data_IF_829465324151
#
_entry.id   IF_829465324151
#
_cell.length_a   1.000
_cell.length_b   1.000
_cell.length_c   1.000
_cell.angle_alpha   90.00
_cell.angle_beta   90.00
_cell.angle_gamma   90.00
#
_symmetry.space_group_name_H-M   'P 1'
#
loop_
_entity.id
_entity.type
_entity.pdbx_description
1 polymer ?
#
# COMPACT_ATOMS: atom_id res chain seq x y z
N UNK A 1 -5.33 -44.16 -12.69
CA UNK A 1 -6.07 -43.04 -12.40
C UNK A 1 -6.26 -42.70 -11.35
N UNK A 2 -5.17 -42.00 -10.85
CA UNK A 2 -5.36 -41.14 -9.08
C UNK A 2 -5.69 -39.75 -9.37
N UNK A 3 -6.92 -39.26 -9.11
CA UNK A 3 -7.62 -38.22 -8.86
C UNK A 3 -6.74 -37.05 -7.78
N UNK A 4 -5.91 -36.28 -8.31
CA UNK A 4 -5.31 -35.20 -7.15
C UNK A 4 -6.32 -34.34 -6.50
N UNK A 5 -6.88 -34.37 -5.70
CA UNK A 5 -7.63 -33.45 -4.81
C UNK A 5 -6.93 -32.30 -4.99
N UNK A 6 -7.42 -30.92 -5.57
CA UNK A 6 -6.43 -29.45 -4.92
C UNK A 6 -7.11 -29.31 -3.78
N UNK A 7 -6.25 -29.14 -2.66
CA UNK A 7 -6.68 -28.95 -0.92
C UNK A 7 -6.72 -27.44 -1.11
N UNK A 8 -7.63 -26.65 -1.28
CA UNK A 8 -8.30 -25.29 -0.65
C UNK A 8 -6.95 -24.96 0.21
N UNK A 9 -6.84 -23.62 -0.10
CA UNK A 9 -6.10 -22.80 0.16
C UNK A 9 -6.14 -22.75 1.99
N UNK A 10 -5.77 -23.34 2.52
CA UNK A 10 -5.83 -23.13 4.32
C UNK A 10 -5.83 -21.89 4.95
N UNK A 11 -7.07 -21.32 5.22
CA UNK A 11 -7.04 -20.25 6.00
C UNK A 11 -6.02 -19.96 6.78
N UNK A 12 -5.19 -18.58 7.07
CA UNK A 12 -3.86 -18.70 7.81
C UNK A 12 -4.88 -19.43 9.17
N UNK A 13 -4.58 -19.38 10.23
CA UNK A 13 -4.26 -20.39 11.21
C UNK A 13 -4.19 -18.53 12.03
N UNK A 14 -5.97 -18.46 13.10
CA UNK A 14 -6.14 -17.04 13.13
C UNK A 14 -4.62 -16.76 14.42
N UNK A 15 -4.64 -17.32 14.98
CA UNK A 15 -3.31 -17.67 15.90
C UNK A 15 -2.08 -16.95 15.44
N UNK A 16 -1.50 -17.34 14.59
CA UNK A 16 -0.27 -17.28 13.62
C UNK A 16 -0.52 -15.64 13.30
N UNK A 17 -1.72 -15.34 12.86
CA UNK A 17 -1.91 -13.89 12.61
C UNK A 17 -1.99 -13.21 13.70
N UNK A 18 -2.78 -13.42 14.98
CA UNK A 18 -2.70 -12.82 16.02
C UNK A 18 -1.40 -12.22 16.47
N UNK A 19 -0.24 -13.35 16.41
CA UNK A 19 1.20 -13.50 16.49
C UNK A 19 1.70 -12.12 15.86
N UNK A 20 1.60 -12.28 14.42
CA UNK A 20 1.88 -11.70 13.55
C UNK A 20 1.35 -9.78 14.07
N UNK A 21 0.26 -9.53 14.28
CA UNK A 21 -0.63 -8.58 14.50
C UNK A 21 0.53 -7.81 15.67
N UNK A 22 0.08 -8.82 16.75
CA UNK A 22 1.04 -7.99 18.00
C UNK A 22 2.41 -7.89 17.86
N UNK A 23 2.91 -8.31 17.13
CA UNK A 23 4.88 -7.97 17.04
C UNK A 23 4.65 -6.49 16.25
N UNK A 24 3.75 -6.39 14.91
CA UNK A 24 3.69 -5.31 14.39
C UNK A 24 3.53 -4.78 15.17
N UNK A 25 2.08 -4.07 15.86
CA UNK A 25 1.98 -2.88 16.75
C UNK A 25 2.62 -2.55 17.74
N UNK A 26 3.53 -3.73 18.01
CA UNK A 26 4.25 -3.14 19.48
C UNK A 26 5.73 -2.75 18.27
N UNK A 27 6.05 -3.13 17.33
CA UNK A 27 7.09 -2.54 16.30
C UNK A 27 6.61 -0.96 16.33
N UNK A 28 5.68 -0.59 15.28
CA UNK A 28 5.31 0.36 15.72
C UNK A 28 4.75 1.41 16.33
N UNK A 29 3.97 0.88 17.42
CA UNK A 29 4.08 1.54 18.89
C UNK A 29 5.63 1.94 19.26
N UNK A 30 6.98 1.31 19.16
CA UNK A 30 7.89 1.63 19.66
C UNK A 30 8.79 2.66 18.68
N UNK A 31 8.30 2.88 17.83
CA UNK A 31 8.74 3.57 16.70
C UNK A 31 8.35 4.83 16.87
N UNK A 32 6.88 5.36 17.18
CA UNK A 32 6.48 6.58 17.70
C UNK A 32 7.48 6.73 18.73
N UNK A 33 8.23 6.35 19.60
CA UNK A 33 9.09 6.94 20.62
C UNK A 33 10.46 6.58 20.36
N UNK A 34 11.09 5.83 19.81
CA UNK A 34 12.30 5.71 19.47
C UNK A 34 12.66 5.32 18.38
N UNK A 35 13.76 5.81 18.01
CA UNK A 35 14.54 5.50 16.26
C UNK A 35 14.76 4.13 16.03
N UNK A 36 14.28 3.71 14.67
CA UNK A 36 14.58 2.28 14.69
C UNK A 36 15.53 1.69 14.98
N UNK A 37 16.74 2.17 14.23
CA UNK A 37 17.83 1.90 14.94
C UNK A 37 18.49 0.86 16.33
N UNK A 38 17.48 2.06 16.80
CA UNK A 38 17.28 1.97 18.92
C UNK A 38 16.99 0.57 19.03
N UNK A 39 16.00 0.47 18.48
CA UNK A 39 14.68 -0.53 18.75
C UNK A 39 15.54 -2.06 18.40
N UNK A 40 15.39 -2.73 19.26
CA UNK A 40 15.78 -3.94 19.37
C UNK A 40 14.79 -5.32 19.41
N UNK A 41 14.73 -6.74 18.72
CA UNK A 41 14.36 -7.50 18.56
C UNK A 41 13.48 -7.94 19.92
N UNK A 42 14.28 -7.59 21.50
CA UNK A 42 14.00 -7.66 22.30
C UNK A 42 12.95 -6.82 23.06
N UNK A 43 13.11 -5.29 22.93
CA UNK A 43 12.01 -4.29 22.55
C UNK A 43 10.73 -5.06 22.67
N UNK A 44 10.77 -5.57 21.08
CA UNK A 44 9.69 -5.75 20.69
C UNK A 44 8.87 -6.77 21.09
N UNK A 45 9.46 -8.05 21.35
CA UNK A 45 8.87 -9.00 22.08
C UNK A 45 8.31 -8.82 23.48
N UNK A 46 9.28 -8.12 24.16
CA UNK A 46 8.61 -7.66 25.82
C UNK A 46 7.69 -6.99 25.66
N UNK A 47 7.24 -5.73 24.73
CA UNK A 47 5.80 -5.08 24.36
C UNK A 47 4.92 -6.23 23.59
N UNK A 48 5.18 -6.61 23.07
CA UNK A 48 4.05 -7.79 22.51
C UNK A 48 3.77 -8.92 23.03
N UNK A 49 4.19 -9.50 24.19
CA UNK A 49 4.10 -10.47 25.23
C UNK A 49 4.31 -11.44 24.47
N UNK A 50 5.04 -12.04 23.55
CA UNK A 50 6.21 -12.84 22.40
C UNK A 50 7.00 -13.43 22.73
N UNK A 51 7.32 -15.21 22.67
CA UNK A 51 8.69 -15.56 23.07
C UNK A 51 9.54 -15.71 21.65
N UNK A 52 10.73 -15.43 22.36
CA UNK A 52 12.12 -15.11 20.97
C UNK A 52 11.50 -16.40 20.01
N UNK A 53 11.58 -17.63 20.41
CA UNK A 53 11.50 -18.83 19.48
C UNK A 53 10.18 -18.56 18.58
N UNK A 54 8.93 -18.06 18.96
CA UNK A 54 7.87 -17.45 18.29
C UNK A 54 8.19 -16.65 17.37
N UNK A 55 9.32 -15.50 17.37
CA UNK A 55 9.25 -14.44 16.56
C UNK A 55 10.11 -15.18 15.70
N UNK A 56 10.93 -16.32 15.63
CA UNK A 56 11.84 -16.43 14.48
C UNK A 56 11.13 -17.61 14.01
N UNK A 57 9.98 -17.99 13.97
CA UNK A 57 9.08 -19.13 13.64
C UNK A 57 8.84 -18.05 12.62
N UNK A 58 8.49 -16.67 12.82
CA UNK A 58 7.95 -15.65 11.49
C UNK A 58 8.67 -14.83 10.71
N UNK A 59 9.89 -14.41 11.33
CA UNK A 59 10.27 -13.15 11.03
C UNK A 59 11.87 -13.58 11.23
N UNK A 60 13.16 -13.00 10.19
CA UNK A 60 14.34 -13.22 10.93
C UNK A 60 15.01 -11.97 11.35
N UNK A 61 14.36 -11.07 11.75
CA UNK A 61 14.62 -9.59 11.98
C UNK A 61 13.66 -8.70 11.85
N UNK A 62 14.31 -7.38 12.71
CA UNK A 62 12.94 -6.44 12.95
C UNK A 62 12.41 -5.93 11.72
N UNK A 63 13.69 -5.62 10.03
CA UNK A 63 13.58 -5.50 9.30
C UNK A 63 12.42 -6.13 8.32
N UNK A 64 12.77 -7.74 8.70
CA UNK A 64 11.98 -8.20 7.76
C UNK A 64 10.37 -8.12 8.50
N UNK A 65 9.91 -7.94 10.00
CA UNK A 65 8.85 -7.88 10.32
C UNK A 65 8.29 -6.03 9.91
N UNK A 66 9.12 -5.18 10.14
CA UNK A 66 8.73 -4.36 9.46
C UNK A 66 8.35 -3.86 8.09
N UNK A 67 9.26 -4.77 7.10
CA UNK A 67 8.48 -5.21 5.96
C UNK A 67 7.38 -5.75 5.07
N UNK A 68 6.89 -6.91 6.26
CA UNK A 68 5.97 -7.64 6.29
C UNK A 68 4.73 -7.01 7.00
N UNK A 69 4.37 -5.84 7.87
CA UNK A 69 3.62 -5.44 8.42
C UNK A 69 3.37 -4.40 7.33
N UNK A 70 4.18 -3.72 6.76
CA UNK A 70 3.95 -2.07 5.42
C UNK A 70 3.01 -3.30 4.65
N UNK A 71 3.88 -4.32 3.97
CA UNK A 71 3.31 -5.38 2.85
C UNK A 71 1.89 -6.02 3.07
N UNK A 72 1.58 -5.75 4.54
CA UNK A 72 0.05 -6.59 4.63
C UNK A 72 -1.10 -5.56 4.84
N UNK A 73 -0.07 -4.00 5.29
CA UNK A 73 -1.00 -2.82 5.63
C UNK A 73 -1.37 -2.25 3.92
N UNK A 74 -0.25 -1.75 3.20
CA UNK A 74 -0.87 -1.57 1.96
C UNK A 74 -1.78 -2.19 0.79
N UNK A 75 -1.46 -3.55 1.22
CA UNK A 75 -2.26 -4.52 0.32
C UNK A 75 -3.63 -4.22 1.23
N UNK A 76 -4.01 -4.18 2.04
CA UNK A 76 -5.43 -4.14 2.69
C UNK A 76 -5.57 -2.63 2.08
N UNK A 77 -5.08 -1.57 2.46
CA UNK A 77 -5.55 -0.08 2.11
C UNK A 77 -5.58 0.05 0.46
N UNK A 78 -4.86 -0.66 -0.46
CA UNK A 78 -4.81 -1.07 -2.20
C UNK A 78 -6.26 -1.78 -2.27
N UNK A 79 -6.87 -2.26 -1.43
CA UNK A 79 -8.14 -3.46 -1.66
C UNK A 79 -9.32 -2.35 -1.22
N UNK A 80 -9.32 -1.47 -0.29
CA UNK A 80 -10.12 -0.82 0.66
C UNK A 80 -11.67 -0.55 -0.17
N UNK A 81 -11.22 -0.20 -1.71
CA UNK A 81 -12.67 0.62 -2.19
C UNK A 81 -13.37 -0.88 -2.63
N UNK A 82 -12.51 -1.83 -3.02
CA UNK A 82 -13.13 -3.20 -3.55
C UNK A 82 -13.76 -3.89 -2.36
N UNK A 83 -13.24 -4.27 -1.05
CA UNK A 83 -13.69 -4.67 -0.14
C UNK A 83 -14.83 -4.10 0.41
N UNK A 84 -14.98 -2.68 0.52
CA UNK A 84 -15.99 -1.37 0.94
C UNK A 84 -17.18 -1.96 0.10
N UNK A 85 -17.11 -2.60 -1.23
CA UNK A 85 -18.09 -2.37 -2.36
C UNK A 85 -18.23 -1.04 -3.09
N UNK A 86 -17.36 -0.25 -2.71
CA UNK A 86 -17.71 1.28 -3.45
C UNK A 86 -17.66 1.16 -5.36
N UNK A 87 -19.05 2.13 -5.53
CA UNK A 87 -19.81 2.16 -7.04
C UNK A 87 -18.94 3.50 -7.56
N UNK A 88 -18.35 4.28 -7.06
CA UNK A 88 -17.84 5.53 -7.56
C UNK A 88 -17.00 5.22 -8.52
N UNK A 89 -16.79 6.03 -9.11
CA UNK A 89 -15.57 5.60 -10.46
C UNK A 89 -14.02 6.43 -9.55
N UNK A 90 -13.79 6.28 -8.30
CA UNK A 90 -12.66 5.95 -8.14
C UNK A 90 -12.27 4.91 -7.95
N UNK A 91 -10.42 4.98 -8.28
CA UNK A 91 -9.62 3.63 -8.84
C UNK A 91 -8.94 3.82 -7.55
N UNK A 92 -8.41 4.34 -6.68
CA UNK A 92 -7.43 4.29 -5.37
C UNK A 92 -7.72 5.02 -3.88
N UNK A 93 -7.49 4.21 -2.98
CA UNK A 93 -8.17 4.94 -2.30
C UNK A 93 -7.17 6.21 -1.22
N UNK A 94 -7.42 7.18 -2.19
CA UNK A 94 -6.36 8.39 -2.24
C UNK A 94 -7.09 9.29 -0.78
N UNK A 95 -8.00 9.33 -0.37
CA UNK A 95 -8.68 10.35 1.31
C UNK A 95 -7.85 9.30 1.74
N UNK A 96 -8.36 8.48 1.66
CA UNK A 96 -8.06 7.10 3.26
C UNK A 96 -6.85 6.90 3.65
N UNK A 97 -5.81 7.16 2.70
CA UNK A 97 -4.18 7.20 2.34
C UNK A 97 -3.63 8.28 3.38
N UNK A 98 -4.71 9.68 2.43
CA UNK A 98 -3.54 10.86 2.91
C UNK A 98 -4.54 11.17 4.21
N UNK A 99 -5.79 10.73 4.61
CA UNK A 99 -6.09 10.89 6.19
C UNK A 99 -4.94 9.74 7.67
N UNK A 100 -4.76 8.89 6.64
CA UNK A 100 -4.24 8.10 7.77
C UNK A 100 -2.23 8.52 7.44
N UNK A 101 -2.09 9.57 6.74
CA UNK A 101 -0.48 10.08 7.06
C UNK A 101 -0.72 11.19 7.45
N UNK A 102 -1.74 11.75 7.34
CA UNK A 102 -1.67 13.32 8.63
C UNK A 102 -1.93 12.63 10.08
N UNK A 103 -1.95 11.05 10.43
CA UNK A 103 -2.37 10.66 11.83
C UNK A 103 -1.15 10.17 11.87
N UNK A 104 -0.16 10.01 11.29
CA UNK A 104 1.50 9.29 11.51
C UNK A 104 2.53 10.07 11.07
N UNK A 105 2.45 11.49 11.61
CA UNK A 105 3.52 12.42 11.07
C UNK A 105 4.47 11.94 12.01
N UNK A 106 4.49 11.77 13.47
CA UNK A 106 5.72 10.76 14.07
C UNK A 106 6.43 10.19 13.37
N UNK A 107 5.77 8.89 13.19
CA UNK A 107 6.23 7.64 12.33
C UNK A 107 6.45 7.94 11.06
N UNK A 108 6.26 8.66 10.34
CA UNK A 108 6.76 9.51 8.89
C UNK A 108 7.75 9.68 9.30
N UNK A 109 8.23 10.73 9.67
CA UNK A 109 9.67 11.09 9.83
C UNK A 109 10.60 9.96 10.84
N UNK A 110 10.63 9.24 11.51
CA UNK A 110 11.34 7.73 11.91
C UNK A 110 11.46 6.99 10.64
N UNK A 111 10.73 6.59 9.71
CA UNK A 111 10.70 5.82 8.51
C UNK A 111 11.76 6.76 7.62
N UNK A 112 12.11 8.32 7.74
CA UNK A 112 12.76 9.01 6.80
C UNK A 112 13.58 8.71 7.81
N UNK A 113 14.33 9.29 8.33
CA UNK A 113 15.60 9.28 9.37
C UNK A 113 15.97 8.05 9.34
N UNK A 114 15.34 6.75 9.09
CA UNK A 114 16.22 5.70 9.87
C UNK A 114 16.30 5.27 7.95
N UNK A 115 15.74 5.60 7.02
CA UNK A 115 16.07 5.25 5.57
C UNK A 115 15.00 3.81 5.37
N UNK A 116 13.86 3.86 6.27
CA UNK A 116 12.43 2.79 6.06
C UNK A 116 11.85 3.30 4.83
N UNK A 117 11.44 4.37 4.84
CA UNK A 117 10.72 5.04 3.76
C UNK A 117 10.60 4.59 2.46
N UNK A 118 11.54 4.38 1.92
CA UNK A 118 12.25 4.13 0.26
C UNK A 118 11.24 2.67 0.33
N UNK A 119 11.72 1.69 1.18
CA UNK A 119 11.19 0.40 0.70
C UNK A 119 9.79 0.08 1.30
N UNK A 120 9.43 0.92 2.21
CA UNK A 120 7.75 1.01 2.40
C UNK A 120 7.33 2.02 1.47
N UNK A 121 7.79 2.90 0.50
CA UNK A 121 6.95 3.82 -0.67
C UNK A 121 6.60 2.50 -2.07
N UNK A 122 8.02 1.62 -2.14
CA UNK A 122 8.28 0.51 -3.04
C UNK A 122 7.33 -0.08 -3.27
N UNK A 123 6.86 -0.89 -1.90
CA UNK A 123 5.63 -1.54 -1.56
C UNK A 123 4.36 -1.02 -2.03
N UNK A 124 4.15 0.16 -1.30
CA UNK A 124 2.60 0.91 -0.96
C UNK A 124 2.58 1.10 -2.93
N UNK A 125 3.55 1.26 -3.63
CA UNK A 125 3.37 1.77 -5.18
C UNK A 125 3.12 0.38 -5.78
N UNK A 126 3.67 -0.56 -5.58
CA UNK A 126 3.47 -2.05 -6.41
C UNK A 126 1.67 -2.20 -6.01
N UNK A 127 1.60 -2.11 -4.57
CA UNK A 127 0.27 -2.65 -4.26
C UNK A 127 -0.54 -1.66 -4.66
N UNK A 128 -0.75 -0.50 -4.96
CA UNK A 128 -1.53 0.31 -5.34
C UNK A 128 -1.46 0.32 -6.77
N UNK A 129 -0.27 0.32 -7.62
CA UNK A 129 -0.79 -0.01 -8.80
C UNK A 129 -1.33 -1.22 -9.16
N UNK A 130 -1.47 -2.31 -8.83
CA UNK A 130 -2.13 -3.51 -8.74
C UNK A 130 -3.71 -3.09 -8.35
N UNK A 131 -4.36 -2.52 -7.62
CA UNK A 131 -5.55 -2.02 -7.23
C UNK A 131 -6.17 -1.30 -8.10
N UNK A 132 -5.16 -0.30 -8.33
CA UNK A 132 -5.73 0.87 -9.85
C UNK A 132 -6.13 0.17 -10.77
N UNK A 133 -5.13 -0.63 -11.13
CA UNK A 133 -5.88 -1.95 -12.36
C UNK A 133 -6.23 -2.81 -12.17
N UNK A 134 -6.55 -3.06 -11.51
CA UNK A 134 -8.29 -4.20 -11.03
C UNK A 134 -9.61 -2.74 -11.32
N UNK A 135 -9.42 -1.78 -10.68
CA UNK A 135 -10.69 -0.67 -10.65
C UNK A 135 -10.59 -0.16 -12.11
N UNK A 136 -9.63 0.33 -12.76
CA UNK A 136 -9.37 0.38 -13.98
C UNK A 136 -10.48 -0.40 -15.11
N UNK A 137 -9.93 -1.81 -14.94
CA UNK A 137 -10.74 -2.79 -15.42
C UNK A 137 -12.28 -3.29 -15.12
N UNK A 138 -12.42 -2.50 -14.09
CA UNK A 138 -13.88 -2.90 -13.22
C UNK A 138 -14.59 -1.85 -14.12
N UNK A 139 -14.16 -0.61 -14.23
CA UNK A 139 -14.78 1.00 -14.65
C UNK A 139 -15.02 1.19 -15.93
N UNK A 140 -14.22 0.77 -16.64
CA UNK A 140 -14.05 0.63 -18.47
C UNK A 140 -13.70 -0.57 -19.21
N UNK A 141 -15.39 -1.20 -18.80
CA UNK A 141 -15.25 -2.43 -19.90
C UNK A 141 -15.39 -1.88 -21.46
N UNK A 142 -15.57 -1.19 -21.60
CA UNK A 142 -15.92 -0.23 -23.11
C UNK A 142 -14.62 0.39 -23.66
N UNK A 143 -13.71 0.48 -22.96
CA UNK A 143 -12.93 1.48 -23.32
C UNK A 143 -11.16 0.54 -23.12
N UNK A 144 -11.40 -0.65 -23.19
CA UNK A 144 -10.36 -2.20 -22.55
C UNK A 144 -9.19 -1.61 -23.68
N UNK A 145 -8.34 -0.79 -23.30
CA UNK A 145 -6.78 -0.22 -23.93
C UNK A 145 -6.87 -1.58 -23.48
N UNK A 146 -5.32 -2.09 -24.36
CA UNK A 146 -4.77 -3.46 -24.24
C UNK A 146 -3.70 -3.67 -23.37
N UNK A 147 -3.93 -4.91 -22.14
CA UNK A 147 -3.46 -4.95 -20.90
C UNK A 147 -2.43 -4.47 -20.56
N UNK A 148 -1.45 -3.95 -21.30
CA UNK A 148 0.02 -3.70 -21.25
C UNK A 148 -0.11 -2.24 -20.46
N UNK A 149 -0.52 -1.21 -21.62
CA UNK A 149 -1.28 0.45 -21.34
C UNK A 149 -2.08 0.12 -20.35
N UNK A 150 -3.13 -0.59 -19.91
CA UNK A 150 -3.60 -0.07 -18.42
C UNK A 150 -2.44 -0.83 -17.24
N UNK A 151 -1.57 -1.58 -17.36
CA UNK A 151 -0.72 -2.15 -16.16
C UNK A 151 0.33 -0.66 -16.10
N UNK A 152 0.85 0.13 -17.46
CA UNK A 152 1.27 0.85 -17.71
C UNK A 152 1.25 2.58 -16.64
N UNK A 153 -0.48 2.38 -17.53
CA UNK A 153 -1.47 3.69 -16.52
C UNK A 153 -1.35 3.45 -15.35
N UNK A 154 -1.90 2.09 -14.65
CA UNK A 154 -1.67 1.71 -13.19
C UNK A 154 -0.48 2.29 -12.49
N UNK A 155 0.43 1.92 -13.18
CA UNK A 155 2.25 2.00 -12.17
C UNK A 155 2.46 3.87 -12.24
N UNK A 156 1.88 4.75 -13.66
CA UNK A 156 2.07 5.85 -13.37
C UNK A 156 1.40 6.61 -12.43
N UNK A 157 -0.26 6.33 -12.51
CA UNK A 157 -0.90 6.64 -11.32
C UNK A 157 -0.81 6.53 -10.24
N UNK A 158 -0.20 5.11 -9.64
CA UNK A 158 0.45 4.85 -8.36
C UNK A 158 1.63 6.38 -8.33
N UNK A 159 2.53 5.88 -9.11
CA UNK A 159 3.39 6.75 -8.69
C UNK A 159 3.17 8.41 -8.72
N UNK A 160 2.08 8.80 -9.61
CA UNK A 160 1.84 9.96 -9.03
C UNK A 160 0.78 10.30 -7.73
N UNK A 161 0.33 9.18 -7.38
CA UNK A 161 0.02 9.92 -6.45
C UNK A 161 0.83 9.64 -5.08
N UNK A 162 1.84 8.98 -5.10
CA UNK A 162 2.85 9.16 -4.22
C UNK A 162 3.80 10.35 -4.23
N UNK A 163 3.99 11.16 -5.69
CA UNK A 163 4.81 12.03 -5.82
C UNK A 163 3.74 13.09 -5.41
N UNK A 164 2.33 12.92 -5.36
CA UNK A 164 1.27 14.13 -5.04
C UNK A 164 1.47 13.94 -2.93
N UNK A 165 1.36 12.69 -2.51
CA UNK A 165 1.95 12.77 -0.84
C UNK A 165 2.85 13.39 -0.80
N UNK A 166 3.99 12.94 -1.68
CA UNK A 166 5.08 13.28 -0.63
C UNK A 166 5.41 15.07 -0.92
N UNK A 167 4.97 15.83 -2.22
CA UNK A 167 4.78 16.75 -1.91
C UNK A 167 4.01 18.03 -0.67
N UNK A 168 2.18 17.21 -0.81
CA UNK A 168 1.87 17.53 0.25
C UNK A 168 2.29 17.35 1.56
N UNK A 169 2.68 16.34 2.00
CA UNK A 169 3.54 16.61 3.38
C UNK A 169 4.60 18.14 3.20
N UNK A 170 5.50 18.12 2.18
CA UNK A 170 6.26 18.60 2.45
C UNK A 170 6.33 20.50 2.66
N UNK A 171 4.85 20.46 2.50
CA UNK A 171 4.43 21.36 1.82
C UNK A 171 3.27 21.49 3.50
N UNK A 172 3.51 20.94 4.48
CA UNK A 172 2.58 21.32 5.92
C UNK A 172 1.12 20.92 5.34
N UNK A 173 0.57 20.18 4.30
CA UNK A 173 -0.41 19.68 4.11
C UNK A 173 -1.02 20.85 4.06
N UNK A 174 -1.62 21.46 2.96
CA UNK A 174 -1.81 22.81 2.59
C UNK A 174 -3.54 23.12 1.80
N UNK A 175 -3.70 21.56 1.67
CA UNK A 175 -5.09 20.42 0.88
C UNK A 175 -5.82 19.67 2.13
N UNK A 176 -6.75 19.58 2.28
CA UNK A 176 -7.77 18.62 2.70
C UNK A 176 -7.23 17.59 2.06
N UNK A 177 -7.15 16.29 2.29
CA UNK A 177 -7.47 15.00 2.11
C UNK A 177 -8.50 14.38 0.72
N UNK A 178 -9.64 15.00 1.05
CA UNK A 178 -10.95 14.69 0.06
C UNK A 178 -10.74 16.04 -1.10
N UNK A 179 -9.55 16.71 -1.14
CA UNK A 179 -9.14 17.72 -1.99
C UNK A 179 -7.98 17.10 -3.18
N UNK A 180 -7.04 16.34 -2.34
CA UNK A 180 -5.89 15.62 -2.96
C UNK A 180 -6.72 14.14 -3.75
N UNK A 181 -7.51 13.71 -3.13
CA UNK A 181 -8.40 12.66 -3.77
C UNK A 181 -9.33 13.19 -5.50
N UNK A 182 -9.93 14.45 -5.25
CA UNK A 182 -10.69 14.58 -6.23
C UNK A 182 -9.41 15.25 -7.63
N UNK A 183 -8.33 15.75 -6.87
CA UNK A 183 -7.76 16.28 -8.27
C UNK A 183 -6.53 14.64 -8.62
N UNK A 184 -6.35 13.79 -7.63
CA UNK A 184 -6.25 12.63 -8.25
C UNK A 184 -6.75 12.16 -9.19
N UNK A 185 -8.38 11.97 -8.64
CA UNK A 185 -9.28 10.96 -9.37
C UNK A 185 -9.65 12.11 -10.88
N UNK A 186 -9.66 13.54 -11.01
CA UNK A 186 -9.67 14.33 -11.95
C UNK A 186 -8.27 13.81 -13.13
N UNK A 187 -7.38 14.12 -12.62
CA UNK A 187 -6.06 13.30 -13.55
C UNK A 187 -6.20 12.08 -14.05
N UNK A 188 -6.42 11.14 -13.07
CA UNK A 188 -6.62 9.68 -13.59
C UNK A 188 -7.95 9.78 -15.09
N UNK A 189 -9.14 10.64 -14.73
CA UNK A 189 -9.65 10.26 -15.97
C UNK A 189 -9.46 11.02 -17.15
N UNK A 190 -8.91 12.41 -16.70
CA UNK A 190 -8.50 12.83 -17.95
C UNK A 190 -7.48 12.00 -18.47
N UNK A 191 -6.59 11.40 -18.17
CA UNK A 191 -5.00 10.61 -18.56
C UNK A 191 -6.39 9.39 -19.05
N UNK A 192 -7.30 8.78 -18.56
CA UNK A 192 -8.00 7.37 -19.34
C UNK A 192 -8.59 8.29 -20.74
N UNK A 193 -9.24 8.94 -20.82
CA UNK A 193 -10.39 9.42 -21.92
C UNK A 193 -9.13 10.16 -23.35
N UNK A 194 -7.81 11.02 -22.25
CA UNK A 194 -7.25 11.14 -23.81
C UNK A 194 -6.52 10.30 -24.48
N UNK A 195 -6.19 8.86 -23.96
CA UNK A 195 -5.54 8.37 -24.65
C UNK A 195 -6.32 7.37 -25.84
N UNK A 196 -7.63 7.90 -25.81
CA UNK A 196 -8.14 7.32 -27.08
C UNK A 196 -8.44 8.34 -28.30
N UNK A 197 -7.77 9.01 -27.71
CA UNK A 197 -7.50 10.10 -28.81
C UNK A 197 -6.39 11.01 -29.24
N UNK A 198 -5.52 9.79 -28.76
CA UNK A 198 -3.43 10.05 -29.35
C UNK A 198 -3.67 9.51 -30.74
N UNK A 199 -2.74 10.39 -31.63
CA UNK A 199 -2.75 9.54 -32.93
C UNK A 199 -1.91 8.87 -32.41
N UNK A 200 -2.08 7.45 -33.59
CA UNK A 200 -0.94 6.48 -33.43
C UNK A 200 -0.01 6.96 -34.33
N UNK A 201 1.31 6.65 -33.41
CA UNK A 201 2.56 7.10 -33.80
C UNK A 201 2.70 6.57 -35.17
N UNK A 202 2.99 6.89 -36.36
CA UNK A 202 3.34 6.55 -37.67
C UNK A 202 4.53 6.02 -37.58
N UNK A 203 4.02 4.76 -37.69
CA UNK A 203 5.88 3.71 -37.53
C UNK A 203 6.26 4.46 -38.91
N UNK A 204 7.52 5.17 -39.00
CA UNK A 204 8.06 5.70 -39.83
C UNK A 204 9.54 4.55 -40.32
#
# INVERSE_FOLDING_TARGET
MSDKTLNPARKPDRRIQRTRDALGDALITLMHENPFDAITVQDVLDLAGVSRSTFYTHFRDKDDLFLSDADEFFQHMANLLTMTGERSNRVAPVREMFEHVAQIGELYHAMVESGKLQAAMELAQEHFARGIERRLSQLSPAHAAPSASRTLLAQGFAGAMFSMMSWWLAHNQPSAPAEMDNAFHQMVWAGVTGMGNLPTAQQG
#
